data_IF_675787721210
#
_entry.id   IF_675787721210
#
_cell.length_a   1.000
_cell.length_b   1.000
_cell.length_c   1.000
_cell.angle_alpha   90.00
_cell.angle_beta   90.00
_cell.angle_gamma   90.00
#
_symmetry.space_group_name_H-M   'P 1'
#
loop_
_entity.id
_entity.type
_entity.pdbx_description
1 polymer ?
#
# COMPACT_ATOMS: atom_id res chain seq x y z
N UNK A 1 13.77 10.59 4.95
CA UNK A 1 13.21 8.61 5.10
C UNK A 1 13.64 8.14 3.78
N UNK A 2 14.26 6.92 3.69
CA UNK A 2 14.68 5.95 2.97
C UNK A 2 13.19 5.17 2.49
N UNK A 3 12.15 4.68 3.00
CA UNK A 3 11.01 4.38 2.52
C UNK A 3 10.23 4.91 0.95
N UNK A 4 9.88 6.84 1.86
CA UNK A 4 9.56 7.76 0.91
C UNK A 4 10.88 7.62 -0.50
N UNK A 5 11.84 7.36 -0.70
CA UNK A 5 12.76 7.29 -1.97
C UNK A 5 12.39 5.80 -2.35
N UNK A 6 12.40 4.72 -1.79
CA UNK A 6 11.87 3.63 -2.43
C UNK A 6 10.74 3.56 -3.00
N UNK A 7 9.60 4.48 -2.51
CA UNK A 7 8.48 4.69 -3.11
C UNK A 7 8.63 5.73 -4.30
N UNK A 8 9.78 6.85 -4.39
CA UNK A 8 9.75 6.89 -5.45
C UNK A 8 10.58 7.01 -6.63
N UNK A 9 11.63 5.88 -6.27
CA UNK A 9 12.01 5.03 -7.66
C UNK A 9 10.64 3.75 -8.08
N UNK A 10 9.92 3.19 -7.64
CA UNK A 10 8.94 2.70 -7.92
C UNK A 10 8.58 3.58 -8.83
N UNK A 11 7.67 4.93 -8.15
CA UNK A 11 6.55 5.97 -8.98
C UNK A 11 7.57 6.67 -10.52
N UNK A 12 9.07 6.34 -10.14
CA UNK A 12 9.35 6.79 -11.67
C UNK A 12 9.61 6.22 -12.32
N UNK A 13 9.69 4.99 -11.76
CA UNK A 13 10.06 3.75 -13.14
C UNK A 13 8.72 3.06 -13.93
N UNK A 14 7.74 3.68 -12.79
CA UNK A 14 6.06 3.34 -13.24
C UNK A 14 6.02 4.08 -14.07
N UNK A 15 6.03 5.68 -14.56
CA UNK A 15 6.16 7.00 -14.87
C UNK A 15 6.84 6.54 -16.23
N UNK A 16 7.80 5.51 -16.25
CA UNK A 16 8.84 5.40 -17.44
C UNK A 16 9.94 6.18 -17.65
N UNK A 17 10.18 7.00 -16.27
CA UNK A 17 11.20 7.99 -16.07
C UNK A 17 12.85 7.22 -15.62
N UNK A 18 13.81 8.08 -15.55
CA UNK A 18 15.24 7.48 -15.18
C UNK A 18 15.51 8.07 -13.57
N UNK A 19 15.04 6.84 -12.78
CA UNK A 19 15.60 7.07 -11.14
C UNK A 19 16.55 8.02 -11.34
N UNK A 20 17.93 7.62 -11.94
CA UNK A 20 19.37 8.28 -11.90
C UNK A 20 19.20 9.58 -12.07
N UNK A 21 17.98 9.76 -12.48
CA UNK A 21 18.18 11.48 -13.02
C UNK A 21 17.07 12.34 -13.02
N UNK A 22 16.15 11.91 -11.93
CA UNK A 22 14.82 12.14 -11.92
C UNK A 22 14.70 13.61 -10.98
N UNK A 23 13.88 14.46 -11.78
CA UNK A 23 14.39 15.54 -10.85
C UNK A 23 15.67 16.88 -11.07
N UNK A 24 16.68 16.00 -11.84
CA UNK A 24 18.08 16.36 -11.50
C UNK A 24 18.76 15.14 -10.39
N UNK A 25 17.87 14.57 -9.57
CA UNK A 25 18.56 13.75 -8.22
C UNK A 25 18.89 12.28 -9.04
N UNK A 26 19.71 11.69 -8.83
CA UNK A 26 19.91 10.53 -8.53
C UNK A 26 19.51 9.55 -7.21
N UNK A 27 18.50 8.97 -7.57
CA UNK A 27 17.62 8.44 -6.37
C UNK A 27 18.10 6.95 -5.86
N UNK A 28 18.94 6.63 -7.14
CA UNK A 28 19.28 5.00 -6.38
C UNK A 28 20.51 5.20 -5.38
N UNK A 29 21.50 6.12 -6.08
CA UNK A 29 22.91 6.40 -5.44
C UNK A 29 21.95 7.26 -3.72
N UNK A 30 21.25 8.22 -3.64
CA UNK A 30 20.44 8.89 -2.73
C UNK A 30 20.11 7.87 -1.78
N UNK A 31 19.33 6.91 -2.51
CA UNK A 31 19.00 5.62 -1.38
C UNK A 31 20.18 4.72 -0.61
N UNK A 32 21.01 4.45 -1.35
CA UNK A 32 22.21 3.46 -1.11
C UNK A 32 23.05 4.17 -0.24
N UNK A 33 23.45 5.52 -0.38
CA UNK A 33 23.76 6.71 0.90
C UNK A 33 23.25 5.92 2.11
N UNK A 34 22.23 5.61 2.22
CA UNK A 34 21.98 5.44 3.64
C UNK A 34 21.89 4.13 4.23
N UNK A 35 22.24 3.39 3.59
CA UNK A 35 22.62 1.94 3.60
C UNK A 35 23.23 2.02 5.33
N UNK A 36 23.10 0.89 5.83
CA UNK A 36 23.74 0.75 6.72
C UNK A 36 24.12 1.81 8.16
N UNK A 37 23.28 3.20 7.69
CA UNK A 37 23.10 4.18 8.66
C UNK A 37 22.93 4.20 9.97
N UNK A 38 21.67 3.12 10.35
CA UNK A 38 21.49 2.99 11.83
C UNK A 38 22.52 1.19 12.51
N UNK A 39 21.77 0.25 11.48
CA UNK A 39 22.45 -0.72 11.64
C UNK A 39 22.55 -1.79 10.27
N UNK A 40 23.66 -2.70 10.08
CA UNK A 40 24.12 -3.23 9.04
C UNK A 40 22.94 -3.92 8.19
N UNK A 41 22.74 -3.33 6.58
CA UNK A 41 21.87 -3.66 5.87
C UNK A 41 20.32 -2.68 5.97
N UNK A 42 20.29 -2.34 7.03
CA UNK A 42 18.74 -1.38 7.48
C UNK A 42 19.45 0.20 6.56
N UNK A 43 18.28 -0.06 6.12
CA UNK A 43 18.50 1.54 5.36
C UNK A 43 17.48 2.62 6.21
N UNK A 44 18.15 3.67 6.10
CA UNK A 44 17.80 4.65 7.55
C UNK A 44 18.62 5.44 8.58
N UNK A 45 19.41 6.35 8.81
CA UNK A 45 19.32 6.40 10.49
C UNK A 45 18.89 7.00 11.50
N UNK A 46 17.40 6.80 11.24
CA UNK A 46 16.49 7.34 12.19
C UNK A 46 15.86 6.37 13.02
N UNK A 47 15.85 5.85 13.98
CA UNK A 47 15.02 5.07 14.99
C UNK A 47 14.56 4.40 14.23
N UNK A 48 13.82 2.75 14.16
CA UNK A 48 13.63 1.96 13.02
C UNK A 48 11.98 1.63 14.06
N UNK A 49 12.11 1.84 15.34
CA UNK A 49 11.06 1.01 16.39
C UNK A 49 9.87 1.14 15.47
N UNK A 50 9.55 1.79 15.06
CA UNK A 50 8.09 1.65 14.63
C UNK A 50 7.80 1.82 12.75
N UNK A 51 8.59 1.80 11.83
CA UNK A 51 8.70 1.40 10.66
C UNK A 51 9.85 0.53 10.14
N UNK A 52 10.93 0.23 10.86
CA UNK A 52 12.06 -0.76 10.37
C UNK A 52 11.82 -1.28 9.11
N UNK A 53 11.07 -2.60 9.16
CA UNK A 53 10.36 -3.81 8.30
C UNK A 53 9.73 -3.07 7.07
N UNK A 54 9.22 -2.46 7.62
CA UNK A 54 8.02 -1.21 6.18
C UNK A 54 8.85 -0.37 5.52
N UNK A 55 9.64 0.39 6.20
CA UNK A 55 10.67 1.21 5.47
C UNK A 55 11.76 0.29 4.60
N UNK A 56 12.12 -0.32 4.88
CA UNK A 56 13.21 -1.56 4.24
C UNK A 56 12.75 -2.28 3.20
N UNK A 57 11.35 -2.80 3.30
CA UNK A 57 10.64 -3.26 2.66
C UNK A 57 10.26 -1.99 1.05
N UNK A 58 10.24 -1.19 1.58
CA UNK A 58 9.81 -0.11 0.06
C UNK A 58 11.22 0.07 -0.61
N UNK A 59 12.17 0.30 0.44
CA UNK A 59 13.19 0.91 -0.06
C UNK A 59 14.24 -0.19 -1.30
N UNK A 60 13.71 -1.76 -1.07
CA UNK A 60 13.93 -3.02 -1.45
C UNK A 60 13.09 -2.73 -2.93
N UNK A 61 11.81 -2.69 -2.73
CA UNK A 61 11.17 -2.81 -3.81
C UNK A 61 11.19 -1.56 -4.75
N UNK A 62 11.88 -0.53 -4.43
CA UNK A 62 11.77 0.48 -5.33
C UNK A 62 13.50 0.26 -6.08
N UNK A 63 14.24 -0.45 -5.11
CA UNK A 63 15.63 -0.77 -6.24
C UNK A 63 15.19 -1.73 -7.27
N UNK A 64 14.39 -2.56 -6.57
CA UNK A 64 14.21 -3.35 -7.66
C UNK A 64 13.60 -3.21 -8.60
N UNK A 65 12.61 -2.19 -8.68
CA UNK A 65 11.67 -1.10 -9.91
C UNK A 65 12.52 -1.02 -10.41
N UNK A 66 13.55 0.15 -10.06
CA UNK A 66 14.33 0.78 -10.71
C UNK A 66 15.47 0.11 -11.93
N UNK A 67 15.51 -1.40 -11.75
CA UNK A 67 16.83 -2.61 -12.08
C UNK A 67 18.08 -2.03 -11.32
N UNK A 68 17.97 -1.93 -9.92
CA UNK A 68 19.36 -1.64 -9.58
C UNK A 68 19.77 -2.98 -8.69
N UNK A 69 20.40 -3.40 -9.00
CA UNK A 69 21.12 -4.30 -7.73
C UNK A 69 20.84 -4.08 -6.34
N UNK A 70 20.11 -5.01 -5.71
CA UNK A 70 19.59 -4.93 -4.15
C UNK A 70 20.83 -5.57 -3.39
N UNK A 71 21.04 -5.06 -2.52
CA UNK A 71 22.45 -5.44 -1.71
C UNK A 71 22.19 -6.59 -0.94
N UNK A 72 22.50 -7.56 -0.91
CA UNK A 72 22.07 -8.96 -0.51
C UNK A 72 22.23 -8.84 1.41
N UNK A 73 22.77 -7.93 1.77
CA UNK A 73 23.33 -7.35 3.41
C UNK A 73 21.35 -7.16 3.34
N UNK A 74 20.36 -5.97 2.83
CA UNK A 74 19.73 -5.35 2.61
C UNK A 74 18.48 -6.50 3.07
N UNK A 75 18.42 -7.43 2.01
CA UNK A 75 17.44 -9.20 1.88
C UNK A 75 17.80 -9.43 2.94
N UNK A 76 18.99 -10.01 3.78
CA UNK A 76 19.50 -10.36 4.88
C UNK A 76 18.86 -10.15 5.91
N UNK A 77 19.51 -8.49 6.26
CA UNK A 77 18.30 -7.86 7.28
C UNK A 77 16.90 -7.83 7.65
N UNK A 78 16.29 -8.01 6.44
CA UNK A 78 14.78 -8.16 6.44
C UNK A 78 14.26 -9.48 6.62
N UNK A 79 15.35 -10.67 6.10
CA UNK A 79 14.83 -11.85 6.42
C UNK A 79 14.91 -12.73 7.79
N UNK A 80 16.15 -11.89 8.27
CA UNK A 80 16.61 -12.12 9.54
C UNK A 80 15.41 -11.45 10.59
N UNK A 81 14.50 -10.70 10.29
CA UNK A 81 13.32 -10.05 10.88
C UNK A 81 12.08 -11.03 11.28
N UNK A 82 12.10 -11.75 10.60
CA UNK A 82 11.13 -12.49 10.37
C UNK A 82 11.19 -13.44 11.12
N UNK A 83 9.43 -13.62 11.95
CA UNK A 83 9.66 -14.21 13.47
C UNK A 83 9.43 -15.27 13.04
N UNK A 84 10.12 -16.44 14.19
CA UNK A 84 9.88 -18.12 13.98
C UNK A 84 9.46 -18.77 15.42
N UNK A 85 9.27 -17.67 16.81
CA UNK A 85 8.68 -18.10 17.52
C UNK A 85 8.07 -17.01 18.18
N UNK A 86 7.18 -16.76 18.79
CA UNK A 86 5.93 -17.85 19.57
C UNK A 86 5.07 -18.89 18.65
N UNK A 87 4.25 -20.01 18.26
CA UNK A 87 3.42 -20.05 16.90
C UNK A 87 2.51 -19.23 16.99
N UNK A 88 2.09 -18.22 17.60
CA UNK A 88 1.24 -17.50 17.46
C UNK A 88 1.87 -15.91 16.02
N UNK A 89 2.84 -15.92 16.04
CA UNK A 89 3.85 -14.99 15.75
C UNK A 89 4.68 -15.14 14.72
N UNK A 90 4.75 -16.70 14.34
CA UNK A 90 5.63 -17.70 13.20
C UNK A 90 4.97 -17.02 11.91
N UNK A 91 5.95 -16.80 10.96
CA UNK A 91 5.73 -16.29 9.79
C UNK A 91 5.33 -14.79 9.27
N UNK A 92 5.22 -14.28 10.39
CA UNK A 92 4.79 -12.82 10.83
C UNK A 92 6.28 -11.72 10.57
N UNK A 93 5.99 -10.32 10.26
CA UNK A 93 7.42 -9.72 11.07
C UNK A 93 6.76 -8.49 12.14
N UNK A 94 7.60 -8.20 12.83
CA UNK A 94 7.05 -6.99 13.81
C UNK A 94 7.65 -5.90 13.28
N UNK A 95 7.21 -4.21 13.43
CA UNK A 95 7.91 -3.37 12.89
C UNK A 95 9.18 -3.47 12.70
N UNK A 96 10.14 -4.00 14.33
CA UNK A 96 11.19 -3.80 13.83
C UNK A 96 11.65 -5.08 15.44
N UNK A 97 12.66 -6.02 15.10
CA UNK A 97 13.02 -6.86 16.09
C UNK A 97 14.51 -5.98 16.63
N UNK A 98 14.72 -5.65 17.68
CA UNK A 98 16.56 -4.81 17.90
C UNK A 98 16.89 -5.90 18.66
N UNK A 99 17.04 -7.56 19.06
CA UNK A 99 17.50 -8.33 19.74
C UNK A 99 16.44 -9.75 18.47
N UNK A 100 17.43 -10.29 17.91
CA UNK A 100 17.21 -11.39 17.13
C UNK A 100 17.30 -12.59 18.08
N UNK A 101 17.83 -12.44 18.69
CA UNK A 101 17.68 -13.63 19.89
C UNK A 101 16.71 -13.71 21.02
N UNK A 102 15.62 -12.49 21.18
CA UNK A 102 14.44 -12.76 21.63
C UNK A 102 13.30 -13.09 20.63
N UNK A 103 12.50 -14.18 21.04
CA UNK A 103 11.48 -14.13 20.34
C UNK A 103 10.89 -12.94 20.13
N UNK A 104 9.91 -13.40 18.85
CA UNK A 104 9.05 -12.29 18.70
C UNK A 104 7.50 -11.90 19.92
N UNK A 105 7.19 -10.85 20.18
CA UNK A 105 5.82 -10.91 21.12
C UNK A 105 4.78 -11.54 20.27
N UNK A 106 3.82 -11.88 21.28
CA UNK A 106 2.62 -12.27 20.62
C UNK A 106 2.16 -11.25 20.13
N UNK A 107 1.19 -11.16 19.25
CA UNK A 107 0.26 -10.13 18.21
C UNK A 107 -0.29 -9.47 19.43
N UNK A 108 -0.61 -8.57 19.82
CA UNK A 108 -1.48 -7.45 20.81
C UNK A 108 -1.62 -6.43 20.14
N UNK A 109 -3.38 -6.56 19.74
CA UNK A 109 -3.91 -4.85 19.28
C UNK A 109 -4.06 -4.10 20.20
N UNK A 110 -4.17 -4.46 21.82
CA UNK A 110 -3.96 -3.22 22.76
C UNK A 110 -2.67 -2.49 22.59
N UNK A 111 -2.12 -3.24 22.67
CA UNK A 111 -0.39 -3.03 23.17
C UNK A 111 0.36 -1.95 21.91
N UNK A 112 -0.31 -2.67 20.93
CA UNK A 112 0.50 -2.51 19.55
C UNK A 112 1.75 -3.27 19.15
N UNK A 113 2.03 -4.69 19.47
CA UNK A 113 3.08 -5.48 19.59
C UNK A 113 3.03 -6.74 18.83
N UNK A 114 3.99 -7.30 18.70
CA UNK A 114 4.20 -8.46 18.25
C UNK A 114 3.88 -8.36 16.34
N UNK A 115 3.66 -9.45 15.90
CA UNK A 115 3.72 -9.06 14.37
C UNK A 115 2.66 -8.48 13.61
N UNK A 116 2.77 -7.62 12.67
CA UNK A 116 1.92 -7.15 12.48
C UNK A 116 1.53 -7.17 10.95
N UNK A 117 0.21 -6.97 10.31
CA UNK A 117 -0.34 -7.70 8.65
C UNK A 117 0.75 -6.33 8.01
N UNK A 118 1.04 -5.64 8.60
CA UNK A 118 1.57 -4.12 7.49
C UNK A 118 3.25 -4.28 6.84
N UNK A 119 3.46 -4.76 8.48
CA UNK A 119 5.19 -5.00 7.99
C UNK A 119 5.25 -6.48 7.38
N UNK A 120 3.87 -7.46 7.62
CA UNK A 120 4.60 -8.83 6.61
C UNK A 120 3.53 -8.53 5.45
N UNK A 121 2.90 -7.75 5.16
CA UNK A 121 2.73 -7.95 3.58
C UNK A 121 3.37 -7.06 2.69
N UNK A 122 4.09 -5.62 3.21
CA UNK A 122 5.24 -5.20 2.92
C UNK A 122 6.95 -6.09 2.67
N UNK A 123 7.30 -7.19 3.70
CA UNK A 123 7.98 -7.70 3.78
C UNK A 123 8.27 -9.45 2.89
N UNK A 124 6.83 -10.04 2.43
CA UNK A 124 6.24 -10.40 1.75
C UNK A 124 6.56 -9.82 -0.07
N UNK A 125 5.73 -8.72 -0.53
CA UNK A 125 6.44 -7.99 -1.60
C UNK A 125 7.47 -8.09 -1.70
N UNK A 126 8.55 -7.12 -0.51
CA UNK A 126 9.87 -7.27 -1.23
C UNK A 126 10.79 -8.30 -1.11
N UNK A 127 10.45 -9.26 -0.02
CA UNK A 127 11.71 -10.83 -0.41
C UNK A 127 10.80 -11.02 -1.62
N UNK A 128 9.74 -11.25 -2.31
CA UNK A 128 9.28 -12.12 -3.56
C UNK A 128 10.14 -11.53 -4.63
N UNK A 129 10.05 -10.15 -4.73
CA UNK A 129 10.41 -9.07 -5.77
C UNK A 129 11.46 -9.50 -5.86
N UNK A 130 12.43 -9.67 -4.61
CA UNK A 130 14.31 -9.68 -4.61
C UNK A 130 14.76 -10.60 -4.66
N UNK A 131 13.85 -11.60 -4.81
CA UNK A 131 14.51 -13.51 -4.73
C UNK A 131 15.16 -14.02 -3.81
N UNK A 132 14.57 -13.02 -2.29
CA UNK A 132 15.16 -13.48 -0.74
C UNK A 132 14.86 -14.49 -0.71
N UNK A 133 15.34 -15.50 0.22
CA UNK A 133 14.99 -16.78 0.96
C UNK A 133 13.77 -16.87 2.03
N UNK A 134 13.38 -15.97 2.63
CA UNK A 134 12.32 -15.88 3.27
C UNK A 134 11.43 -16.81 3.21
N UNK A 135 10.62 -17.24 4.32
CA UNK A 135 9.40 -17.85 4.57
C UNK A 135 8.49 -17.65 4.22
N UNK A 136 7.96 -17.17 2.86
CA UNK A 136 6.58 -16.67 2.32
C UNK A 136 5.80 -17.48 2.57
N UNK A 137 5.73 -18.91 2.69
CA UNK A 137 4.44 -19.59 2.85
C UNK A 137 4.07 -19.22 4.44
N UNK A 138 5.06 -19.54 5.29
CA UNK A 138 4.69 -19.05 6.77
C UNK A 138 3.92 -18.23 7.03
N UNK A 139 4.76 -16.88 6.27
CA UNK A 139 4.13 -15.35 6.25
C UNK A 139 2.82 -15.23 5.68
N UNK A 140 2.91 -15.82 4.24
CA UNK A 140 0.75 -16.13 4.04
C UNK A 140 0.42 -16.95 5.25
N UNK A 141 0.57 -18.03 5.59
CA UNK A 141 0.11 -18.53 6.65
C UNK A 141 -0.90 -17.74 7.77
N UNK A 142 0.12 -17.40 8.02
CA UNK A 142 0.51 -15.52 9.16
C UNK A 142 -0.72 -15.03 8.77
N UNK A 143 -0.92 -14.29 7.48
CA UNK A 143 -2.14 -13.32 6.73
C UNK A 143 -3.24 -13.79 6.71
N UNK A 144 -3.19 -15.19 6.38
CA UNK A 144 -4.57 -16.22 6.57
C UNK A 144 -5.00 -16.11 7.52
N UNK A 145 -4.43 -16.43 8.74
CA UNK A 145 -4.48 -16.48 10.53
C UNK A 145 -5.07 -15.13 10.77
N UNK A 146 -4.34 -14.56 10.16
CA UNK A 146 -5.04 -12.83 10.73
C UNK A 146 -5.87 -11.81 10.19
N UNK A 147 -6.74 -12.70 9.46
CA UNK A 147 -7.92 -12.11 8.75
C UNK A 147 -8.58 -12.24 9.83
N UNK A 148 -9.75 -10.81 9.34
CA UNK A 148 -10.63 -10.15 10.80
C UNK A 148 -11.93 -10.68 10.11
N UNK A 149 -12.74 -9.81 9.53
CA UNK A 149 -14.09 -9.95 9.35
C UNK A 149 -14.21 -9.76 7.58
N UNK A 150 -15.06 -10.38 6.93
CA UNK A 150 -15.32 -10.23 5.16
C UNK A 150 -14.15 -10.47 4.29
N UNK A 151 -12.94 -10.86 4.55
CA UNK A 151 -11.81 -10.85 3.50
C UNK A 151 -11.36 -9.41 3.83
N UNK A 152 -10.99 -8.67 5.14
CA UNK A 152 -10.77 -7.63 5.57
C UNK A 152 -9.13 -7.99 6.35
N UNK A 153 -8.50 -7.14 6.71
CA UNK A 153 -7.03 -7.45 7.84
C UNK A 153 -6.97 -6.06 8.83
N UNK A 154 -6.90 -6.12 9.54
CA UNK A 154 -6.60 -5.29 10.94
C UNK A 154 -5.04 -4.78 10.67
N UNK A 155 -4.50 -3.78 11.14
CA UNK A 155 -3.27 -4.00 11.24
C UNK A 155 -2.56 -4.70 12.13
N UNK A 156 -2.74 -4.90 13.71
CA UNK A 156 -2.13 -6.31 14.20
C UNK A 156 -3.68 -7.37 14.68
N UNK A 157 -3.38 -8.34 14.24
CA UNK A 157 -4.21 -9.52 14.27
C UNK A 157 -5.06 -9.42 15.58
N UNK A 158 -6.61 -9.44 15.38
CA UNK A 158 -7.38 -9.29 16.39
C UNK A 158 -7.98 -8.37 16.62
N UNK A 159 -7.56 -7.28 15.52
CA UNK A 159 -7.83 -5.66 16.30
C UNK A 159 -8.99 -5.58 14.96
N UNK A 160 -9.97 -4.26 15.06
CA UNK A 160 -9.95 -3.78 13.97
C UNK A 160 -9.58 -3.50 12.35
N UNK A 161 -10.81 -4.45 11.63
CA UNK A 161 -10.35 -4.20 9.84
C UNK A 161 -10.10 -3.00 9.34
N UNK A 162 -9.45 -2.27 8.39
CA UNK A 162 -9.44 -1.40 8.21
C UNK A 162 -8.82 -1.43 6.45
N UNK A 163 -8.58 -0.42 5.75
CA UNK A 163 -8.55 -0.34 4.21
C UNK A 163 -7.02 -0.45 3.93
N UNK A 164 -6.42 0.40 4.50
CA UNK A 164 -4.83 0.40 4.70
C UNK A 164 -4.66 -0.93 4.77
N UNK A 165 -4.53 -1.47 6.08
CA UNK A 165 -4.28 -2.83 6.22
C UNK A 165 -4.70 -4.40 5.35
N UNK A 166 -6.10 -4.05 4.88
CA UNK A 166 -6.33 -4.95 4.05
C UNK A 166 -5.44 -4.23 2.69
N UNK A 167 -5.71 -3.66 2.50
CA UNK A 167 -4.81 -2.94 0.82
C UNK A 167 -3.00 -3.32 0.60
N UNK A 168 -2.65 -3.35 1.92
CA UNK A 168 -1.20 -4.15 1.86
C UNK A 168 -0.71 -5.42 1.86
N UNK A 169 -1.76 -6.02 2.49
CA UNK A 169 -2.59 -7.57 1.95
C UNK A 169 -2.62 -8.02 1.24
N UNK A 170 -3.75 -7.09 0.25
CA UNK A 170 -3.90 -7.63 -0.69
C UNK A 170 -2.89 -7.64 -2.17
N UNK A 171 -1.89 -6.75 -1.90
CA UNK A 171 -0.42 -6.84 -2.66
C UNK A 171 -0.05 -7.35 -2.33
N UNK A 172 0.61 -8.19 -0.86
CA UNK A 172 1.04 -9.33 -0.85
C UNK A 172 0.72 -10.36 -1.40
N UNK A 173 -0.85 -10.60 -1.27
CA UNK A 173 -1.31 -12.07 -1.95
C UNK A 173 -0.77 -12.02 -3.60
N UNK A 174 -1.11 -10.78 -3.80
CA UNK A 174 -1.17 -10.99 -5.40
C UNK A 174 0.46 -11.13 -5.85
N UNK A 175 1.26 -10.40 -4.96
CA UNK A 175 2.57 -10.68 -5.42
C UNK A 175 3.67 -12.32 -5.04
N UNK A 176 3.12 -12.61 -4.14
CA UNK A 176 3.10 -14.26 -3.79
C UNK A 176 2.62 -14.86 -4.61
N UNK A 177 1.46 -14.07 -5.66
CA UNK A 177 0.66 -15.02 -6.54
C UNK A 177 -0.27 -15.98 -6.02
N UNK A 178 -1.01 -15.44 -4.64
CA UNK A 178 -2.31 -16.09 -4.29
C UNK A 178 -3.48 -15.19 -4.54
N UNK A 179 -4.80 -15.56 -4.30
CA UNK A 179 -5.98 -14.88 -4.57
C UNK A 179 -6.15 -13.81 -3.48
N UNK A 180 -6.20 -12.53 -4.12
CA UNK A 180 -6.39 -11.51 -3.79
C UNK A 180 -7.88 -10.97 -3.99
N UNK A 181 -8.93 -11.58 -4.21
CA UNK A 181 -9.93 -11.11 -4.71
C UNK A 181 -11.44 -11.25 -3.08
N UNK A 182 -10.97 -11.80 -2.06
CA UNK A 182 -11.65 -11.31 -0.98
C UNK A 182 -11.15 -10.08 -0.43
N UNK A 183 -9.99 -9.80 -0.39
CA UNK A 183 -9.42 -8.65 0.30
C UNK A 183 -9.84 -7.54 -0.47
N UNK A 184 -10.27 -7.79 -2.20
CA UNK A 184 -10.51 -6.44 -3.09
C UNK A 184 -12.09 -6.33 -2.84
N UNK A 185 -12.83 -7.59 -2.35
CA UNK A 185 -14.15 -6.99 -2.54
C UNK A 185 -14.60 -6.21 -1.11
N UNK A 186 -13.46 -6.62 -0.07
CA UNK A 186 -13.23 -5.89 1.01
C UNK A 186 -13.66 -4.24 0.75
N UNK A 187 -12.32 -4.17 0.58
CA UNK A 187 -12.08 -2.69 0.23
C UNK A 187 -13.10 -2.24 -0.65
N UNK A 188 -13.67 -2.35 -1.97
CA UNK A 188 -14.61 -2.10 -2.76
C UNK A 188 -16.01 -1.31 -1.51
N UNK A 189 -15.97 -2.08 -0.38
CA UNK A 189 -16.95 -1.29 0.88
C UNK A 189 -16.56 0.07 1.74
N UNK A 190 -15.14 0.36 1.06
CA UNK A 190 -14.70 1.35 1.84
C UNK A 190 -15.01 2.31 0.87
N UNK A 191 -14.74 2.31 -0.59
CA UNK A 191 -14.74 2.83 -1.63
C UNK A 191 -16.09 3.65 -1.76
N UNK A 192 -16.05 5.10 -1.73
CA UNK A 192 -16.63 6.01 -1.45
C UNK A 192 -17.65 6.27 -3.16
N UNK A 193 -18.56 5.55 -3.35
CA UNK A 193 -19.61 5.38 -4.46
C UNK A 193 -20.40 6.88 -5.18
N UNK A 194 -20.47 6.42 -6.16
CA UNK A 194 -21.60 7.27 -6.88
C UNK A 194 -22.44 8.22 -6.11
N UNK A 195 -22.96 7.65 -4.89
CA UNK A 195 -24.30 8.70 -4.66
C UNK A 195 -23.87 9.88 -3.65
N UNK A 196 -22.60 9.78 -3.41
CA UNK A 196 -22.01 10.43 -2.70
C UNK A 196 -21.62 12.25 -3.58
N UNK A 197 -20.85 12.96 -2.80
CA UNK A 197 -20.86 14.68 -3.51
C UNK A 197 -19.77 14.11 -4.46
N UNK A 198 -19.80 14.67 -5.43
CA UNK A 198 -18.62 14.59 -6.63
C UNK A 198 -17.42 14.78 -6.23
N UNK A 199 -16.73 15.87 -4.86
CA UNK A 199 -15.41 15.56 -4.54
C UNK A 199 -15.13 14.49 -3.96
N UNK A 200 -15.98 13.84 -3.66
CA UNK A 200 -15.49 12.71 -2.10
C UNK A 200 -15.59 11.18 -3.11
N UNK A 201 -15.96 11.40 -4.41
CA UNK A 201 -16.22 9.69 -5.22
C UNK A 201 -14.94 8.72 -5.23
N UNK A 202 -14.60 8.19 -5.01
CA UNK A 202 -13.37 7.49 -5.40
C UNK A 202 -12.61 7.15 -4.52
N UNK A 203 -12.91 7.98 -3.53
CA UNK A 203 -11.91 8.02 -1.88
C UNK A 203 -12.25 7.07 -1.80
N UNK A 204 -11.77 6.59 -0.40
CA UNK A 204 -12.02 5.49 0.53
C UNK A 204 -11.93 6.04 1.92
N UNK A 205 -13.35 6.27 2.29
CA UNK A 205 -14.07 5.92 3.83
C UNK A 205 -12.57 5.16 4.83
N UNK A 206 -12.73 5.25 6.25
CA UNK A 206 -11.95 4.21 7.11
C UNK A 206 -13.15 4.16 8.37
N UNK A 207 -12.79 3.34 9.03
CA UNK A 207 -13.79 2.76 10.21
C UNK A 207 -13.68 4.31 11.38
N UNK A 208 -12.84 5.31 11.05
CA UNK A 208 -12.40 6.37 11.68
C UNK A 208 -13.10 7.53 11.08
N UNK A 209 -13.26 7.68 10.04
CA UNK A 209 -13.66 8.60 9.36
C UNK A 209 -15.26 9.06 9.15
N UNK A 210 -15.92 8.24 9.68
CA UNK A 210 -17.37 8.34 10.10
C UNK A 210 -18.25 8.39 8.33
N UNK A 211 -17.38 7.45 7.77
CA UNK A 211 -17.82 7.79 6.19
C UNK A 211 -17.26 8.41 4.85
N UNK A 212 -16.55 9.60 5.68
CA UNK A 212 -16.02 10.31 4.84
C UNK A 212 -14.75 10.31 4.24
N UNK A 213 -13.96 10.77 3.04
CA UNK A 213 -12.54 10.62 2.98
C UNK A 213 -11.67 10.46 3.93
N UNK A 214 -11.18 9.43 3.54
CA UNK A 214 -9.68 9.62 4.21
C UNK A 214 -8.50 9.31 3.19
N UNK A 215 -7.64 10.39 3.38
CA UNK A 215 -6.55 10.68 2.41
C UNK A 215 -5.62 9.43 2.67
N UNK A 216 -5.06 9.14 3.93
CA UNK A 216 -4.05 8.01 4.27
C UNK A 216 -5.07 6.39 3.59
N UNK A 217 -5.96 5.85 4.05
CA UNK A 217 -6.77 5.00 3.54
C UNK A 217 -6.68 5.25 1.74
N UNK A 218 -7.35 6.12 1.45
CA UNK A 218 -7.26 6.51 -0.05
C UNK A 218 -6.02 6.00 -0.73
N UNK A 219 -4.91 6.45 -0.47
CA UNK A 219 -3.88 6.33 -0.96
C UNK A 219 -3.15 4.82 -0.95
N UNK A 220 -3.43 4.36 0.07
CA UNK A 220 -2.84 2.63 0.16
C UNK A 220 -4.23 1.87 -0.92
N UNK A 221 -4.88 2.22 -0.07
CA UNK A 221 -6.51 1.38 -0.47
C UNK A 221 -6.63 1.22 -2.61
N UNK A 222 -5.98 2.57 -3.14
CA UNK A 222 -5.87 2.24 -4.44
C UNK A 222 -4.38 1.35 -4.94
N UNK A 223 -3.64 1.17 -3.75
CA UNK A 223 -2.63 0.08 -4.33
C UNK A 223 -3.12 -0.94 -4.31
N UNK A 224 -3.88 -1.63 -3.11
CA UNK A 224 -4.59 -2.67 -3.42
C UNK A 224 -5.44 -3.36 -3.99
N UNK A 225 -6.44 -1.85 -4.59
CA UNK A 225 -7.53 -2.31 -5.64
C UNK A 225 -7.25 -2.32 -6.68
N UNK A 226 -6.06 -1.88 -7.82
CA UNK A 226 -5.75 -1.64 -8.59
C UNK A 226 -5.04 -2.73 -9.41
N UNK A 227 -5.29 -4.10 -8.75
CA UNK A 227 -4.79 -5.12 -9.50
C UNK A 227 -3.37 -5.27 -9.77
N UNK A 228 -2.46 -4.60 -9.49
CA UNK A 228 -0.99 -4.79 -9.79
C UNK A 228 -0.27 -5.23 -8.44
N UNK A 229 0.94 -6.18 -9.00
CA UNK A 229 1.70 -6.88 -7.60
C UNK A 229 2.39 -5.51 -7.55
N UNK A 230 3.44 -5.86 -6.22
CA UNK A 230 5.02 -4.57 -6.32
C UNK A 230 5.69 -5.88 -6.90
N UNK A 231 6.62 -4.74 -7.17
CA UNK A 231 6.91 -3.60 -7.86
C UNK A 231 6.08 -3.36 -9.08
N UNK A 232 5.06 -2.19 -9.27
CA UNK A 232 4.61 -2.30 -10.55
C UNK A 232 4.81 -1.67 -11.57
N UNK A 233 4.88 -2.80 -12.54
CA UNK A 233 5.33 -2.34 -13.71
C UNK A 233 5.12 -0.94 -14.50
N UNK A 234 6.14 -0.10 -15.59
CA UNK A 234 5.79 0.60 -16.61
C UNK A 234 4.42 0.51 -16.75
N UNK A 235 3.62 1.91 -16.72
CA UNK A 235 2.28 2.05 -16.68
C UNK A 235 1.88 2.98 -18.04
N UNK A 236 1.16 3.48 -18.57
CA UNK A 236 0.49 4.75 -19.54
C UNK A 236 -0.55 5.22 -18.61
N UNK A 237 0.09 6.54 -18.09
CA UNK A 237 -1.01 7.40 -17.29
C UNK A 237 -2.06 7.97 -18.33
N UNK A 238 -3.48 8.32 -18.39
CA UNK A 238 -4.67 8.69 -18.65
C UNK A 238 -5.42 8.90 -18.17
N UNK A 239 -6.56 9.94 -18.28
CA UNK A 239 -7.73 10.38 -18.10
C UNK A 239 -8.61 8.66 -17.81
N UNK A 240 -8.74 8.56 -16.22
CA UNK A 240 -9.50 7.20 -15.73
C UNK A 240 -11.22 7.49 -16.34
N UNK A 241 -12.14 6.56 -16.93
CA UNK A 241 -13.40 7.03 -17.29
C UNK A 241 -14.24 7.55 -15.75
N UNK A 242 -14.76 8.33 -16.00
CA UNK A 242 -15.64 8.59 -14.47
C UNK A 242 -16.59 7.48 -14.73
N UNK A 243 -16.50 6.47 -13.68
CA UNK A 243 -17.84 5.80 -13.29
C UNK A 243 -19.05 6.58 -12.65
N UNK A 244 -18.76 7.66 -12.60
CA UNK A 244 -19.98 7.91 -11.91
C UNK A 244 -20.68 9.30 -13.14
N UNK A 245 -20.27 9.52 -14.19
CA UNK A 245 -20.60 10.27 -15.18
C UNK A 245 -21.86 9.63 -15.30
N UNK A 246 -22.89 10.94 -15.90
CA UNK A 246 -23.99 10.83 -16.00
C UNK A 246 -24.08 10.21 -17.03
N UNK A 247 -25.04 9.00 -17.65
CA UNK A 247 -25.22 8.34 -18.94
C UNK A 247 -26.00 8.92 -19.43
N UNK A 248 -25.09 9.47 -20.89
CA UNK A 248 -25.86 10.48 -22.32
C UNK A 248 -26.34 8.99 -22.29
N UNK A 249 -27.79 8.87 -22.81
CA UNK A 249 -28.42 7.99 -23.83
C UNK A 249 -28.83 9.14 -24.86
N UNK A 250 -27.74 8.80 -25.98
CA UNK A 250 -28.38 9.32 -27.29
C UNK A 250 -29.90 8.40 -28.01
N UNK A 251 -30.84 8.71 -28.18
CA UNK A 251 -32.22 8.62 -28.90
C UNK A 251 -31.92 8.54 -29.93
N UNK A 252 -31.44 7.99 -30.84
CA UNK A 252 -31.42 8.38 -32.54
C UNK A 252 -33.13 7.53 -33.27
N UNK A 253 -33.95 8.47 -33.34
CA UNK A 253 -35.09 7.99 -34.33
C UNK A 253 -34.44 7.64 -36.00
N UNK A 254 -35.26 6.93 -36.78
CA UNK A 254 -35.22 6.51 -37.80
C UNK A 254 -35.79 7.93 -38.79
N UNK A 255 -35.06 9.23 -38.68
CA UNK A 255 -36.13 10.57 -39.73
C UNK A 255 -35.86 11.69 -38.85
N UNK A 256 -35.86 11.70 -36.93
CA UNK A 256 -35.97 13.14 -36.80
C UNK A 256 -34.92 13.66 -35.49
N UNK A 257 -34.27 14.77 -35.51
CA UNK A 257 -33.90 15.35 -34.93
C UNK A 257 -32.86 14.62 -33.79
N UNK A 258 -31.86 14.53 -33.41
CA UNK A 258 -31.54 13.66 -32.10
C UNK A 258 -31.55 14.83 -30.90
N UNK A 259 -32.41 13.96 -29.86
CA UNK A 259 -32.16 14.67 -29.09
C UNK A 259 -31.40 13.84 -27.95
N UNK A 260 -30.72 15.09 -26.67
CA UNK A 260 -29.89 14.57 -26.30
C UNK A 260 -30.60 14.67 -24.75
N UNK A 261 -30.68 13.83 -23.37
CA UNK A 261 -31.13 13.95 -22.39
C UNK A 261 -29.82 13.37 -21.69
N UNK A 262 -29.34 14.63 -20.55
CA UNK A 262 -28.67 14.37 -19.86
C UNK A 262 -29.27 14.01 -18.20
N UNK A 263 -29.07 13.24 -17.78
CA UNK A 263 -30.16 12.62 -16.43
C UNK A 263 -29.02 13.18 -15.24
N UNK A 264 -28.98 14.52 -14.69
CA UNK A 264 -28.37 14.84 -13.69
C UNK A 264 -29.29 15.00 -12.21
N UNK A 265 -28.41 14.65 -10.78
CA UNK A 265 -29.31 14.18 -9.64
C UNK A 265 -28.13 16.13 -9.60
N UNK A 266 -28.79 17.23 -9.53
CA UNK A 266 -28.42 18.25 -9.65
C UNK A 266 -28.23 18.70 -7.69
N UNK A 267 -26.57 19.11 -7.82
CA UNK A 267 -26.83 19.71 -6.27
C UNK A 267 -27.21 21.58 -6.45
N UNK A 268 -27.54 21.51 -5.43
CA UNK A 268 -27.33 23.22 -4.78
C UNK A 268 -26.35 24.17 -4.73
N UNK A 269 -26.23 24.79 -5.41
CA UNK A 269 -25.64 25.91 -5.82
C UNK A 269 -24.71 26.84 -4.12
N UNK A 270 -23.25 26.99 -4.02
CA UNK A 270 -22.87 27.22 -3.09
C UNK A 270 -21.47 26.76 -2.26
N UNK A 271 -20.56 26.72 -3.19
CA UNK A 271 -19.12 26.28 -2.94
C UNK A 271 -18.43 27.78 -2.30
N UNK A 272 -18.20 28.68 -0.99
CA UNK A 272 -17.13 29.38 -0.77
C UNK A 272 -16.10 28.82 -0.98
N UNK A 273 -14.66 29.66 -1.98
CA UNK A 273 -13.31 29.28 -1.57
C UNK A 273 -12.73 29.37 -0.08
N UNK A 274 -12.25 28.47 0.39
CA UNK A 274 -11.33 28.86 1.55
C UNK A 274 -10.20 27.99 1.05
N UNK A 275 -9.05 29.22 1.17
CA UNK A 275 -8.10 28.57 0.84
C UNK A 275 -7.36 28.58 2.06
N UNK A 276 -6.64 26.91 2.59
CA UNK A 276 -5.51 27.15 3.49
C UNK A 276 -4.77 27.67 3.57
N UNK A 277 -4.22 28.42 4.59
CA UNK A 277 -2.99 29.03 4.72
C UNK A 277 -2.30 27.54 5.69
N UNK A 278 -1.32 27.33 4.97
CA UNK A 278 0.00 26.29 5.53
C UNK A 278 0.64 27.47 6.35
N UNK A 279 0.86 26.98 7.99
CA UNK A 279 1.82 27.55 8.90
C UNK A 279 1.86 25.83 9.40
N UNK A 280 3.13 25.53 10.03
CA UNK A 280 3.69 24.55 10.79
C UNK A 280 3.74 23.44 10.86
#
# INVERSE_FOLDING_TARGET
>A
SPGNLGYLLMLARQAGLNPNVFGGVDLVARLGATLGAFAPGLYGADDPTYDGVFRQSLAILGLDAAGASVPAAAIGWLVDQQCDAPTTAAGGWQAYRVDLGVPCDAPDPVLFVGPDTNATAMAVAATVAAGGAADVNAALTFLAGAEGSGGAWPYIPGGDVDPNSTALVAIALQTAGADASGARAALATWQIGCAAPAEDRGAYASPFSDGFPDLFATRQAIWGASAVAFPPPVASFGPTPDPCAPTTTTTSGPGGPSTTSTSQNSLPAGAVVVTPAFTG
#
